data_IF_635307287118
#
_entry.id   IF_635307287118
#
_cell.length_a   1.000
_cell.length_b   1.000
_cell.length_c   1.000
_cell.angle_alpha   90.00
_cell.angle_beta   90.00
_cell.angle_gamma   90.00
#
_symmetry.space_group_name_H-M   'P 1'
#
loop_
_entity.id
_entity.type
_entity.pdbx_description
1 polymer ?
#
# COMPACT_ATOMS: atom_id res chain seq x y z
N UNK A 1 34.05 -86.53 6.92
CA UNK A 1 32.99 -86.17 8.35
C UNK A 1 32.95 -84.96 7.89
N UNK A 2 31.25 -84.76 8.08
CA UNK A 2 30.32 -84.18 7.66
C UNK A 2 30.67 -83.02 8.26
N UNK A 3 30.50 -81.44 7.09
CA UNK A 3 30.07 -80.33 7.53
C UNK A 3 28.66 -79.70 7.42
N UNK A 4 27.90 -79.26 8.04
CA UNK A 4 26.76 -78.33 7.78
C UNK A 4 27.04 -76.97 7.51
N UNK A 5 26.83 -76.84 6.47
CA UNK A 5 26.01 -75.39 5.63
C UNK A 5 25.54 -74.25 6.94
N UNK A 6 25.84 -73.00 6.94
CA UNK A 6 24.94 -72.38 7.36
C UNK A 6 24.47 -70.91 6.77
N UNK A 7 23.26 -71.00 6.39
CA UNK A 7 22.24 -70.06 5.38
C UNK A 7 22.36 -68.56 6.37
N UNK A 8 23.12 -67.35 5.81
CA UNK A 8 22.93 -66.65 6.25
C UNK A 8 21.77 -65.78 5.39
N UNK A 9 20.42 -65.40 6.37
CA UNK A 9 19.03 -65.11 5.93
C UNK A 9 19.47 -63.73 5.93
N UNK A 10 19.48 -63.17 4.47
CA UNK A 10 19.65 -61.57 3.91
C UNK A 10 18.32 -61.12 4.43
N UNK A 11 17.91 -60.48 5.50
CA UNK A 11 16.49 -59.26 5.32
C UNK A 11 17.04 -58.01 5.58
N UNK A 12 16.58 -57.70 4.56
CA UNK A 12 17.22 -56.05 3.77
C UNK A 12 16.09 -54.96 4.32
N UNK A 13 16.67 -54.40 5.46
CA UNK A 13 15.49 -53.56 6.27
C UNK A 13 15.62 -52.02 5.66
N UNK A 14 15.06 -51.97 4.36
CA UNK A 14 14.38 -50.60 4.04
C UNK A 14 13.99 -49.22 5.05
N UNK A 15 15.23 -48.80 5.40
CA UNK A 15 14.72 -47.49 5.94
C UNK A 15 14.27 -46.48 5.08
N UNK A 16 13.15 -46.10 5.15
CA UNK A 16 12.45 -44.99 4.31
C UNK A 16 12.59 -43.75 5.30
N UNK A 17 13.69 -42.77 4.49
CA UNK A 17 13.46 -41.59 4.78
C UNK A 17 12.36 -40.93 3.91
N UNK A 18 11.27 -40.29 5.40
CA UNK A 18 10.07 -39.54 4.99
C UNK A 18 11.07 -38.29 5.23
N UNK A 19 11.12 -37.67 4.02
CA UNK A 19 11.22 -35.82 3.68
C UNK A 19 10.12 -35.38 3.91
N UNK A 20 9.87 -34.79 5.46
CA UNK A 20 9.08 -33.77 5.95
C UNK A 20 9.63 -32.56 5.27
N UNK A 21 8.63 -32.52 4.21
CA UNK A 21 8.59 -30.65 3.66
C UNK A 21 8.01 -29.96 4.43
N UNK A 22 8.66 -29.17 5.07
CA UNK A 22 7.99 -27.83 5.60
C UNK A 22 7.91 -26.96 5.00
N UNK A 23 6.37 -27.09 4.23
CA UNK A 23 6.09 -26.25 3.59
C UNK A 23 6.18 -24.68 4.25
N UNK A 24 7.04 -23.69 3.85
CA UNK A 24 6.93 -22.31 4.16
C UNK A 24 5.67 -21.88 3.98
N UNK A 25 4.23 -22.23 4.49
CA UNK A 25 3.21 -20.99 4.38
C UNK A 25 3.55 -19.92 4.68
N UNK A 26 4.45 -18.82 3.76
CA UNK A 26 3.87 -17.30 4.31
C UNK A 26 2.88 -16.63 4.62
N UNK A 27 3.01 -16.53 6.08
CA UNK A 27 2.18 -15.85 6.51
C UNK A 27 1.61 -14.48 6.07
N UNK A 28 0.63 -14.15 5.13
CA UNK A 28 -0.05 -13.22 4.73
C UNK A 28 0.51 -12.23 6.18
N UNK A 29 1.40 -11.33 6.11
CA UNK A 29 1.25 -10.23 7.39
C UNK A 29 0.24 -9.45 7.59
N UNK A 30 -0.75 -9.12 8.50
CA UNK A 30 -1.77 -8.23 8.11
C UNK A 30 -1.04 -6.89 8.66
N UNK A 31 -2.08 -5.75 8.15
CA UNK A 31 -1.25 -4.55 8.29
C UNK A 31 -1.17 -4.26 9.83
N UNK A 32 -0.19 -4.05 10.56
CA UNK A 32 0.16 -3.40 11.61
C UNK A 32 -0.90 -2.63 12.26
N UNK A 33 -1.69 -2.44 13.30
CA UNK A 33 -2.66 -1.73 13.97
C UNK A 33 -2.65 -0.07 14.44
N UNK A 34 -3.12 0.44 14.34
CA UNK A 34 -2.75 1.96 14.44
C UNK A 34 -2.87 2.47 15.89
N UNK A 35 -1.69 3.48 16.55
CA UNK A 35 -1.31 3.32 17.62
C UNK A 35 -1.88 4.79 18.22
N UNK A 36 -1.83 5.34 16.97
CA UNK A 36 -2.62 7.35 17.19
C UNK A 36 -4.04 7.31 16.24
N UNK A 37 -4.61 8.38 15.96
CA UNK A 37 -5.55 8.77 15.29
C UNK A 37 -5.51 8.12 13.98
N UNK A 38 -5.95 7.73 13.70
CA UNK A 38 -6.55 6.92 11.88
C UNK A 38 -6.85 8.46 11.06
N UNK A 39 -5.71 8.49 10.30
CA UNK A 39 -5.79 9.65 8.96
C UNK A 39 -6.11 9.13 7.91
N UNK A 40 -5.92 8.09 7.66
CA UNK A 40 -6.73 7.25 6.02
C UNK A 40 -6.68 5.95 6.34
N UNK A 41 -8.43 5.75 5.76
CA UNK A 41 -8.77 4.48 5.83
C UNK A 41 -9.21 3.62 4.09
N UNK A 42 -8.57 2.99 4.33
CA UNK A 42 -8.71 2.31 3.11
C UNK A 42 -9.83 0.70 3.00
N UNK A 43 -10.66 0.86 2.13
CA UNK A 43 -12.16 -0.16 2.40
C UNK A 43 -12.41 -1.24 0.89
N UNK A 44 -12.99 -2.15 1.07
CA UNK A 44 -13.34 -2.25 -0.50
C UNK A 44 -12.48 -3.98 -0.16
N UNK A 45 -11.74 -3.83 -1.86
CA UNK A 45 -10.81 -5.20 -2.24
C UNK A 45 -9.65 -4.99 -1.87
N UNK A 46 -9.58 -5.58 -0.11
CA UNK A 46 -8.03 -5.45 0.55
C UNK A 46 -7.52 -6.87 0.84
N UNK A 47 -6.69 -7.34 0.92
CA UNK A 47 -5.87 -8.68 1.35
C UNK A 47 -5.72 -8.72 2.70
N UNK A 48 -5.16 -7.40 3.27
CA UNK A 48 -4.34 -7.26 4.58
C UNK A 48 -5.26 -6.01 5.62
N UNK A 49 -6.19 -6.37 5.40
CA UNK A 49 -7.27 -5.66 6.66
C UNK A 49 -6.31 -5.27 7.74
N UNK A 50 -6.65 -4.48 9.05
CA UNK A 50 -6.43 -4.73 10.14
C UNK A 50 -7.45 -4.03 10.99
N UNK A 51 -8.66 -4.01 10.72
CA UNK A 51 -9.74 -3.99 11.24
C UNK A 51 -11.48 -4.18 11.17
N UNK A 52 -11.71 -5.48 10.89
CA UNK A 52 -12.54 -6.04 10.03
C UNK A 52 -12.40 -6.29 8.80
N UNK A 53 -13.05 -5.75 7.74
CA UNK A 53 -12.64 -4.80 6.45
C UNK A 53 -11.68 -4.30 5.41
N UNK A 54 -11.33 -3.17 6.89
CA UNK A 54 -10.70 -1.97 6.47
C UNK A 54 -9.22 -2.11 6.99
N UNK A 55 -8.42 -0.82 6.15
CA UNK A 55 -7.14 -0.80 6.59
C UNK A 55 -7.08 0.27 6.99
N UNK A 56 -7.22 0.82 8.06
CA UNK A 56 -6.83 1.58 8.91
C UNK A 56 -4.88 2.73 8.99
N UNK A 57 -4.83 3.49 8.74
CA UNK A 57 -3.62 3.99 8.72
C UNK A 57 -3.51 5.15 9.76
N UNK A 58 -2.65 5.33 10.85
CA UNK A 58 -2.61 6.48 11.18
C UNK A 58 -1.06 7.09 10.60
N UNK A 59 -0.57 8.62 11.00
CA UNK A 59 0.31 8.83 10.58
C UNK A 59 1.53 8.53 10.69
N UNK A 60 1.66 7.38 11.94
CA UNK A 60 3.04 7.03 12.11
C UNK A 60 3.23 6.06 10.99
N UNK A 61 2.14 4.90 10.78
CA UNK A 61 2.23 4.00 9.79
C UNK A 61 2.30 4.41 8.31
N UNK A 62 2.33 5.64 7.97
CA UNK A 62 2.50 6.48 6.47
C UNK A 62 3.27 6.58 6.98
N UNK A 63 4.31 7.27 7.50
CA UNK A 63 5.83 7.48 7.39
C UNK A 63 7.22 6.65 7.66
N UNK A 64 6.43 5.38 7.89
CA UNK A 64 7.66 3.90 8.13
C UNK A 64 7.52 3.49 6.60
N UNK A 65 6.40 3.88 5.76
CA UNK A 65 6.32 3.44 4.38
C UNK A 65 6.93 4.20 3.39
N UNK A 66 7.83 4.32 2.49
CA UNK A 66 8.75 4.48 1.55
C UNK A 66 8.18 6.34 1.18
N UNK A 67 9.37 6.80 1.50
CA UNK A 67 8.93 8.24 1.06
C UNK A 67 9.20 9.01 0.15
N UNK A 68 8.94 9.38 -0.94
CA UNK A 68 8.82 9.84 -1.96
C UNK A 68 9.04 11.77 -2.00
N UNK A 69 9.70 12.52 -2.59
CA UNK A 69 9.23 13.73 -2.39
C UNK A 69 9.50 14.47 -3.89
N UNK A 70 8.32 15.52 -4.32
CA UNK A 70 8.98 16.21 -5.40
C UNK A 70 8.31 17.84 -5.37
N UNK A 71 8.53 18.52 -6.20
CA UNK A 71 7.79 19.92 -6.09
C UNK A 71 7.77 20.04 -7.39
N UNK A 72 6.38 20.39 -7.49
CA UNK A 72 5.49 20.76 -8.76
C UNK A 72 4.42 21.96 -8.38
N UNK A 73 4.05 22.65 -9.46
CA UNK A 73 3.32 23.56 -9.87
C UNK A 73 1.97 22.77 -9.57
N UNK A 74 0.49 23.55 -9.05
CA UNK A 74 -0.56 23.02 -8.82
C UNK A 74 -1.97 24.19 -9.45
N UNK A 75 -2.67 23.89 -9.74
CA UNK A 75 -3.84 25.06 -9.97
C UNK A 75 -4.48 25.61 -8.71
N UNK A 76 -3.78 25.06 -7.25
CA UNK A 76 -4.50 25.94 -5.48
C UNK A 76 -3.30 26.42 -4.96
N UNK A 77 -2.25 26.51 -5.37
CA UNK A 77 -0.61 27.43 -5.27
C UNK A 77 -0.39 28.47 -6.20
N UNK A 78 0.19 29.56 -5.88
CA UNK A 78 0.67 30.54 -6.91
C UNK A 78 1.96 30.09 -7.16
N UNK A 79 2.97 29.24 -6.42
CA UNK A 79 3.96 28.87 -6.75
C UNK A 79 4.20 27.05 -6.66
N UNK A 80 5.28 26.51 -7.07
CA UNK A 80 5.66 25.35 -7.24
C UNK A 80 5.47 24.77 -5.88
N UNK A 81 5.29 23.75 -4.97
CA UNK A 81 5.20 23.61 -3.27
C UNK A 81 5.98 21.63 -3.71
N UNK A 82 6.87 22.15 -2.15
CA UNK A 82 7.42 20.56 -2.02
C UNK A 82 6.42 19.14 -1.11
N UNK A 83 5.71 18.38 -2.29
CA UNK A 83 4.64 17.39 -1.65
C UNK A 83 5.80 16.57 -1.24
N UNK A 84 5.51 15.73 -0.10
CA UNK A 84 6.39 14.64 0.69
C UNK A 84 5.38 13.75 1.06
N UNK A 85 5.65 12.25 0.97
CA UNK A 85 4.45 11.29 1.84
C UNK A 85 5.40 9.89 0.90
N UNK A 86 4.31 8.77 1.29
CA UNK A 86 4.73 7.49 0.89
C UNK A 86 4.23 7.89 -0.91
N UNK A 87 3.79 6.80 -1.90
CA UNK A 87 3.76 6.92 -3.25
C UNK A 87 2.37 6.11 -2.70
N UNK A 88 1.05 6.71 -3.65
CA UNK A 88 -0.50 5.75 -3.71
C UNK A 88 -0.04 4.27 -3.71
N UNK A 89 0.77 3.81 -4.55
CA UNK A 89 1.02 1.97 -4.93
C UNK A 89 1.69 1.63 -3.74
N UNK A 90 2.34 2.35 -2.88
CA UNK A 90 2.77 1.81 -1.25
C UNK A 90 1.60 1.63 -0.36
N UNK A 91 1.12 2.50 -0.54
CA UNK A 91 -0.03 2.72 0.62
C UNK A 91 -1.01 1.76 0.43
N UNK A 92 -1.78 1.11 -0.92
CA UNK A 92 -2.23 0.36 -1.57
C UNK A 92 -1.53 -0.95 -1.78
N UNK A 93 -0.50 -1.30 -1.60
CA UNK A 93 0.62 -2.48 -1.35
C UNK A 93 0.84 -2.98 -0.22
N UNK A 94 0.50 -1.96 1.07
CA UNK A 94 0.44 -2.33 2.35
C UNK A 94 -0.79 -2.77 3.09
N UNK A 95 -1.81 -1.98 2.44
CA UNK A 95 -3.18 -2.58 2.88
C UNK A 95 -3.60 -4.36 1.70
N UNK A 96 -2.75 -4.74 0.73
CA UNK A 96 -2.97 -5.71 0.20
C UNK A 96 -4.20 -5.21 -0.96
N UNK A 97 -4.50 -3.85 -1.80
CA UNK A 97 -5.52 -3.65 -2.40
C UNK A 97 -5.18 -4.40 -3.61
N UNK A 98 -6.67 -4.50 -4.01
CA UNK A 98 -6.58 -5.32 -5.20
C UNK A 98 -7.96 -4.92 -6.27
N UNK A 99 -7.98 -4.56 -7.26
CA UNK A 99 -9.34 -3.93 -8.13
C UNK A 99 -8.63 -3.54 -9.43
N UNK A 100 -9.62 -2.79 -9.77
CA UNK A 100 -9.49 -1.52 -11.00
C UNK A 100 -9.69 -0.24 -11.06
N UNK A 101 -10.89 0.15 -9.84
CA UNK A 101 -11.02 1.50 -9.67
C UNK A 101 -10.69 1.88 -8.00
N UNK A 102 -10.35 2.98 -7.93
CA UNK A 102 -10.27 3.95 -6.47
C UNK A 102 -11.51 5.05 -6.59
N UNK A 103 -11.81 5.03 -5.22
CA UNK A 103 -12.53 5.76 -4.72
C UNK A 103 -12.23 7.07 -3.91
N UNK A 104 -11.74 8.27 -3.72
CA UNK A 104 -10.71 8.90 -2.90
C UNK A 104 -12.24 10.05 -2.25
N UNK A 105 -11.96 10.25 -0.68
CA UNK A 105 -13.20 10.53 -0.42
C UNK A 105 -12.31 11.55 0.45
N UNK A 106 -12.92 12.88 0.23
CA UNK A 106 -12.15 13.87 1.60
C UNK A 106 -12.95 13.95 2.72
N UNK A 107 -12.57 14.83 3.77
CA UNK A 107 -13.29 14.91 4.97
C UNK A 107 -14.53 15.87 4.65
N UNK A 108 -14.66 16.64 3.71
CA UNK A 108 -15.87 17.38 3.15
C UNK A 108 -16.38 16.60 2.12
N UNK A 109 -16.55 15.59 2.26
CA UNK A 109 -17.33 14.57 1.19
C UNK A 109 -17.55 14.63 -0.09
N UNK A 110 -16.25 15.56 -0.60
CA UNK A 110 -15.79 15.45 -2.10
C UNK A 110 -15.35 14.26 -2.20
N UNK A 111 -15.85 13.62 -3.36
CA UNK A 111 -15.26 12.32 -3.87
C UNK A 111 -14.85 12.33 -5.22
N UNK A 112 -13.51 11.58 -5.85
CA UNK A 112 -13.49 10.86 -7.46
C UNK A 112 -12.87 9.87 -7.68
N UNK A 113 -13.27 9.49 -8.92
CA UNK A 113 -13.04 7.78 -8.90
C UNK A 113 -11.31 8.04 -9.73
N UNK A 114 -10.46 7.04 -9.59
CA UNK A 114 -9.60 7.22 -10.30
C UNK A 114 -9.15 5.63 -10.54
N UNK A 115 -8.28 5.29 -11.99
CA UNK A 115 -8.14 3.85 -12.14
C UNK A 115 -6.77 3.61 -11.73
N UNK A 116 -6.64 2.36 -10.67
CA UNK A 116 -5.99 1.91 -9.56
C UNK A 116 -4.69 1.43 -10.72
N UNK A 117 -4.65 1.65 -11.75
CA UNK A 117 -3.27 1.74 -12.98
C UNK A 117 -2.65 3.37 -13.13
N UNK A 118 -3.37 3.91 -12.27
CA UNK A 118 -2.49 5.73 -12.35
C UNK A 118 -1.74 5.61 -11.24
N UNK A 119 -1.84 4.64 -9.93
CA UNK A 119 -0.54 4.24 -8.88
C UNK A 119 0.41 3.61 -8.94
N UNK A 120 0.20 2.88 -10.42
CA UNK A 120 1.21 2.41 -11.03
C UNK A 120 1.83 2.88 -11.94
N UNK A 121 1.53 3.82 -12.99
CA UNK A 121 2.13 4.87 -14.62
C UNK A 121 2.65 5.95 -13.63
N UNK A 122 2.30 6.29 -12.82
CA UNK A 122 2.30 7.86 -12.04
C UNK A 122 2.86 7.78 -10.59
N UNK A 123 3.81 8.70 -10.21
CA UNK A 123 4.58 8.80 -8.90
C UNK A 123 3.43 9.54 -7.87
N UNK A 124 2.26 9.00 -8.03
CA UNK A 124 1.21 9.73 -7.27
C UNK A 124 1.56 9.77 -5.87
N UNK A 125 1.68 10.94 -4.85
CA UNK A 125 2.02 11.03 -3.88
C UNK A 125 0.78 11.06 -2.64
N UNK A 126 0.73 10.22 -1.97
CA UNK A 126 -0.03 10.39 -0.72
C UNK A 126 0.59 11.25 0.53
N UNK A 127 0.60 12.99 0.04
CA UNK A 127 1.48 13.70 0.49
C UNK A 127 1.07 14.11 2.04
N UNK A 128 1.78 14.21 2.77
CA UNK A 128 1.65 14.46 4.93
C UNK A 128 2.30 15.44 4.77
N UNK A 129 3.44 15.68 3.87
CA UNK A 129 4.23 17.28 4.38
C UNK A 129 3.84 17.76 3.31
N UNK A 130 3.52 19.26 3.21
CA UNK A 130 4.15 20.46 1.97
C UNK A 130 5.06 21.59 2.60
N UNK A 131 6.07 21.37 2.20
CA UNK A 131 7.08 21.82 2.39
C UNK A 131 7.86 21.83 3.21
N UNK A 132 8.07 20.97 3.68
CA UNK A 132 8.53 19.61 4.64
C UNK A 132 8.02 19.97 6.31
N UNK A 133 6.50 20.87 6.06
CA UNK A 133 5.87 20.31 7.42
C UNK A 133 4.04 20.29 7.54
N UNK A 134 3.76 19.72 8.43
CA UNK A 134 2.55 19.14 8.12
C UNK A 134 1.27 20.17 7.91
N UNK A 135 0.22 19.41 7.06
CA UNK A 135 -0.88 19.86 6.69
C UNK A 135 -2.02 20.10 7.83
N UNK A 136 -1.82 21.20 8.10
CA UNK A 136 -3.30 21.45 8.83
C UNK A 136 -4.68 21.52 8.17
N UNK A 137 -5.84 20.53 8.62
CA UNK A 137 -7.05 20.58 7.65
C UNK A 137 -7.38 21.90 7.10
N UNK A 138 -7.39 23.03 7.50
CA UNK A 138 -7.53 24.49 7.34
C UNK A 138 -6.74 24.52 5.41
N UNK A 139 -5.46 23.91 5.68
CA UNK A 139 -4.41 24.15 4.60
C UNK A 139 -4.79 22.79 3.75
N UNK A 140 -5.74 22.41 3.01
CA UNK A 140 -6.23 20.81 2.80
C UNK A 140 -5.35 19.54 3.43
N UNK A 141 -4.73 19.93 4.42
CA UNK A 141 -4.22 18.42 5.28
C UNK A 141 -5.34 17.75 5.91
N UNK A 142 -5.03 16.15 6.68
CA UNK A 142 -3.79 15.91 6.87
C UNK A 142 -3.22 15.14 5.66
N UNK A 143 -3.69 14.91 4.94
CA UNK A 143 -2.98 14.16 3.46
C UNK A 143 -3.67 14.65 2.50
N UNK A 144 -2.99 14.84 1.54
CA UNK A 144 -3.13 15.37 -0.26
C UNK A 144 -2.56 14.43 -1.05
N UNK A 145 -3.87 14.15 -1.90
CA UNK A 145 -3.41 13.26 -3.09
C UNK A 145 -3.19 14.24 -4.48
N UNK A 146 -1.55 13.88 -4.87
CA UNK A 146 -1.10 14.68 -6.25
C UNK A 146 -0.45 13.87 -6.72
N UNK A 147 -0.53 14.11 -8.32
CA UNK A 147 0.54 13.91 -9.23
C UNK A 147 1.26 14.62 -9.35
N UNK A 148 2.56 14.17 -9.94
CA UNK A 148 3.66 14.86 -10.46
C UNK A 148 3.82 15.57 -11.44
N UNK A 149 2.96 16.87 -11.73
CA UNK A 149 2.14 17.50 -12.99
C UNK A 149 3.62 18.41 -13.78
N UNK A 150 4.99 18.64 -13.15
CA UNK A 150 6.38 19.23 -13.45
C UNK A 150 6.81 18.26 -14.51
N UNK A 151 6.48 17.46 -13.61
CA UNK A 151 7.66 15.86 -14.32
C UNK A 151 6.60 15.10 -15.15
N UNK A 152 5.85 15.83 -15.42
CA UNK A 152 5.03 14.72 -16.71
C UNK A 152 3.96 15.81 -16.76
N UNK A 153 4.15 16.17 -18.04
CA UNK A 153 3.39 17.93 -18.41
C UNK A 153 1.71 16.93 -19.12
N UNK A 154 1.77 15.65 -19.63
CA UNK A 154 0.87 15.36 -19.99
C UNK A 154 -0.48 14.94 -18.68
N UNK A 155 0.15 14.98 -17.52
CA UNK A 155 -1.15 14.73 -16.63
C UNK A 155 -1.56 16.73 -16.09
N UNK A 156 -0.72 17.37 -16.62
CA UNK A 156 -1.34 18.84 -16.60
C UNK A 156 -2.60 19.42 -17.61
N UNK A 157 -3.85 18.58 -17.22
CA UNK A 157 -5.31 18.41 -17.23
C UNK A 157 -6.36 18.62 -16.63
N UNK A 158 -7.61 18.61 -16.74
CA UNK A 158 -8.58 18.78 -15.70
C UNK A 158 -8.78 17.30 -15.15
N UNK A 159 -9.01 16.45 -16.03
CA UNK A 159 -8.65 14.91 -15.10
C UNK A 159 -8.24 14.70 -14.02
N UNK A 160 -6.30 14.87 -14.61
CA UNK A 160 -5.41 14.87 -13.46
C UNK A 160 -5.78 15.61 -12.09
N UNK A 161 -6.15 16.32 -12.40
CA UNK A 161 -6.34 18.04 -11.66
C UNK A 161 -7.39 17.20 -10.10
N UNK A 162 -8.90 16.80 -11.10
CA UNK A 162 -9.96 16.33 -10.55
C UNK A 162 -9.71 15.21 -9.52
N UNK A 163 -8.59 14.14 -10.15
CA UNK A 163 -7.98 13.23 -9.57
C UNK A 163 -7.00 13.30 -8.21
N UNK A 164 -6.65 14.31 -7.88
CA UNK A 164 -6.31 14.73 -6.87
C UNK A 164 -6.78 15.76 -5.74
N UNK A 165 -7.11 14.90 -4.90
CA UNK A 165 -8.04 14.96 -3.48
C UNK A 165 -6.99 15.74 -2.55
N UNK A 166 -7.14 16.80 -2.15
CA UNK A 166 -6.92 17.32 -0.70
C UNK A 166 -7.28 16.92 0.54
N UNK A 167 -7.59 16.93 1.81
CA UNK A 167 -7.90 16.60 2.94
C UNK A 167 -8.46 14.93 2.53
N UNK A 168 -7.49 14.63 1.85
CA UNK A 168 -7.98 12.38 1.77
C UNK A 168 -8.22 12.09 2.90
N UNK A 169 -9.43 11.26 2.92
CA UNK A 169 -10.07 10.28 4.50
C UNK A 169 -10.11 9.08 4.37
N UNK A 170 -10.47 8.85 2.80
CA UNK A 170 -10.69 7.38 2.91
C UNK A 170 -10.15 7.01 1.15
N UNK A 171 -9.97 5.88 1.08
CA UNK A 171 -9.79 5.31 -0.31
C UNK A 171 -10.88 3.85 -0.15
N UNK A 172 -11.42 4.18 -0.92
CA UNK A 172 -12.53 2.66 -1.35
C UNK A 172 -11.64 1.52 -2.88
N UNK A 173 -11.67 0.40 -2.37
CA UNK A 173 -10.81 -0.22 -3.91
C UNK A 173 -12.23 -0.60 -3.82
N UNK A 174 -12.21 -0.70 -5.83
CA UNK A 174 -13.41 -1.64 -6.18
C UNK A 174 -12.84 -2.70 -7.39
#
# INVERSE_FOLDING_TARGET
>A
MRTPSDRLDRRTVLQGLGAVGLGWAGAAQALDQPRGPVVLTLSGQLRKPNDGRNAHFDMAMLERLPQTSFSTRTPWYAQARKFTGPLLREVLAAAGAHGSLLRAVALNDYWVELPIDDAARHDVVVARLLDDKPMAVRDKGPLFMVYPFDAQPELRNPVYYSRSAWQLRTIEVR
#
